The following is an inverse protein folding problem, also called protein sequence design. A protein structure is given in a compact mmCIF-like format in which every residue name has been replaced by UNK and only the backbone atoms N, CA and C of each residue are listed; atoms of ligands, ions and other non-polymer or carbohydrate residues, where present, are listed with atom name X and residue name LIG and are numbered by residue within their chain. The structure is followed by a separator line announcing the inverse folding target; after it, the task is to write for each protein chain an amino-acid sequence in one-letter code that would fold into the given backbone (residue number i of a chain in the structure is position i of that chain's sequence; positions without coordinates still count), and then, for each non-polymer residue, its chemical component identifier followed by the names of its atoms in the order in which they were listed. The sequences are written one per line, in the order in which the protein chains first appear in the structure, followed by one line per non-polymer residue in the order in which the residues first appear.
data_IF_234428331734
#
_entry.id   IF_234428331734
#
_cell.length_a   1.000
_cell.length_b   1.000
_cell.length_c   1.000
_cell.angle_alpha   90.00
_cell.angle_beta   90.00
_cell.angle_gamma   90.00
#
_symmetry.space_group_name_H-M   'P 1'
#
loop_
_entity.id
_entity.type
_entity.pdbx_description
1 polymer ?
#
# COMPACT_ATOMS: atom_id res chain seq x y z
N UNK A 1 -5.63 -9.65 19.98
CA UNK A 1 -5.73 -8.44 18.68
C UNK A 1 -4.41 -9.28 17.83
N UNK A 2 -5.31 -9.08 16.56
CA UNK A 2 -4.90 -9.94 15.55
C UNK A 2 -4.12 -9.05 14.74
N UNK A 3 -2.31 -8.79 14.50
CA UNK A 3 -1.50 -8.17 13.79
C UNK A 3 -2.11 -7.92 12.31
N UNK A 4 -2.35 -6.82 12.02
CA UNK A 4 -2.79 -6.21 10.46
C UNK A 4 -1.49 -7.03 9.89
N UNK A 5 -1.53 -7.26 8.55
CA UNK A 5 -0.18 -7.78 7.69
C UNK A 5 0.38 -6.03 7.51
N UNK A 6 1.44 -5.73 7.24
CA UNK A 6 2.21 -4.29 6.73
C UNK A 6 2.57 -4.82 5.18
N UNK A 7 1.99 -4.02 4.04
CA UNK A 7 1.62 -4.33 2.67
C UNK A 7 2.36 -3.28 1.86
N UNK A 8 3.62 -2.87 1.25
CA UNK A 8 4.12 -1.48 0.70
C UNK A 8 3.48 -2.34 -1.19
N UNK A 9 2.79 -1.16 -1.07
CA UNK A 9 2.87 -1.04 -2.66
C UNK A 9 3.44 -0.13 -3.89
N UNK A 10 4.38 0.14 -4.76
CA UNK A 10 4.79 0.72 -5.35
C UNK A 10 4.21 0.36 -6.44
N UNK A 11 3.52 1.80 -7.13
CA UNK A 11 3.34 2.30 -8.50
C UNK A 11 3.24 3.41 -8.70
N UNK A 12 3.73 4.15 -10.08
CA UNK A 12 3.71 5.29 -10.46
C UNK A 12 2.93 6.01 -10.79
N UNK A 13 0.87 5.35 -10.51
CA UNK A 13 0.11 6.22 -10.78
C UNK A 13 -0.51 6.14 -9.30
N UNK A 14 -0.86 7.48 -9.10
CA UNK A 14 -1.57 7.87 -7.94
C UNK A 14 -2.72 6.84 -7.66
N UNK A 15 -3.41 6.70 -8.84
CA UNK A 15 -4.67 6.17 -8.46
C UNK A 15 -4.69 5.30 -8.44
N UNK A 16 -3.91 4.06 -9.21
CA UNK A 16 -3.57 2.80 -8.77
C UNK A 16 -3.24 2.72 -7.19
N UNK A 17 -2.83 3.35 -6.66
CA UNK A 17 -1.81 3.58 -5.14
C UNK A 17 -3.20 3.57 -4.44
N UNK A 18 -4.39 4.77 -4.54
CA UNK A 18 -5.23 4.76 -3.84
C UNK A 18 -6.33 3.60 -3.65
N UNK A 19 -6.58 2.72 -5.42
CA UNK A 19 -7.63 2.03 -5.61
C UNK A 19 -7.06 0.38 -4.63
N UNK A 20 -5.25 0.55 -4.40
CA UNK A 20 -5.06 -0.65 -4.04
C UNK A 20 -5.37 -0.45 -2.32
N UNK A 21 -4.97 0.83 -1.53
CA UNK A 21 -5.16 1.35 -0.50
C UNK A 21 -7.09 0.92 -0.09
N UNK A 22 -7.37 1.29 -0.83
CA UNK A 22 -9.04 1.13 -0.80
C UNK A 22 -9.34 -0.97 -0.07
N UNK A 23 -8.59 -1.24 -1.33
CA UNK A 23 -8.90 -2.86 -1.39
C UNK A 23 -8.20 -3.43 -0.11
N UNK A 24 -6.82 -2.84 -0.05
CA UNK A 24 -6.13 -3.96 1.20
C UNK A 24 -7.21 -3.64 2.47
N UNK A 25 -6.89 -2.03 2.28
CA UNK A 25 -7.71 -1.78 3.90
C UNK A 25 -9.07 -2.57 4.31
N UNK A 26 -9.79 -3.00 3.27
CA UNK A 26 -11.24 -3.59 2.94
C UNK A 26 -10.67 -4.89 3.78
N UNK A 27 -9.72 -5.82 3.55
CA UNK A 27 -9.38 -6.83 3.91
C UNK A 27 -8.31 -6.84 4.88
N UNK A 28 -8.24 -5.67 5.81
CA UNK A 28 -7.81 -6.05 7.27
C UNK A 28 -6.23 -5.89 7.08
N UNK A 29 -6.13 -5.52 5.88
CA UNK A 29 -4.48 -5.32 5.86
C UNK A 29 -3.78 -3.79 5.68
N UNK A 30 -2.81 -3.52 6.35
CA UNK A 30 -2.23 -2.29 6.21
C UNK A 30 -1.34 -2.19 4.97
N UNK A 31 -1.69 -1.05 4.15
CA UNK A 31 -1.21 -0.52 2.94
C UNK A 31 -0.23 0.53 3.51
N UNK A 32 1.22 0.38 2.95
CA UNK A 32 2.05 1.87 2.95
C UNK A 32 2.31 1.66 1.34
N UNK A 33 2.23 3.29 0.82
CA UNK A 33 2.64 3.25 -0.83
C UNK A 33 3.67 3.87 -1.19
N UNK A 34 4.18 3.56 -2.56
CA UNK A 34 4.96 4.74 -2.80
C UNK A 34 4.93 4.90 -3.87
N UNK A 35 5.56 5.91 -4.58
CA UNK A 35 5.63 6.66 -5.80
C UNK A 35 6.25 5.97 -7.03
N UNK A 36 7.61 5.59 -6.35
CA UNK A 36 9.02 5.14 -7.06
C UNK A 36 9.66 4.04 -6.32
N UNK A 37 10.45 3.05 -6.99
CA UNK A 37 11.31 2.23 -6.58
C UNK A 37 11.81 2.57 -4.64
N UNK A 38 12.66 3.96 -5.30
CA UNK A 38 13.84 4.71 -4.36
C UNK A 38 12.88 5.26 -3.19
N UNK A 39 10.97 5.57 -2.63
CA UNK A 39 10.53 5.84 -2.23
C UNK A 39 10.02 4.69 -1.12
N UNK A 40 10.01 3.49 -2.02
CA UNK A 40 9.66 2.20 -1.56
C UNK A 40 11.06 1.90 -0.74
N UNK A 41 12.15 1.90 -0.65
CA UNK A 41 12.83 1.34 -0.18
C UNK A 41 13.56 2.33 1.16
N UNK A 42 13.47 3.43 1.19
CA UNK A 42 13.84 4.84 2.12
C UNK A 42 12.43 4.40 3.42
#
# INVERSE_FOLDING_TARGET
MGERPLVLVVDDDEQTLELAREILAGRGIEPVTATSGSEGLE
#
